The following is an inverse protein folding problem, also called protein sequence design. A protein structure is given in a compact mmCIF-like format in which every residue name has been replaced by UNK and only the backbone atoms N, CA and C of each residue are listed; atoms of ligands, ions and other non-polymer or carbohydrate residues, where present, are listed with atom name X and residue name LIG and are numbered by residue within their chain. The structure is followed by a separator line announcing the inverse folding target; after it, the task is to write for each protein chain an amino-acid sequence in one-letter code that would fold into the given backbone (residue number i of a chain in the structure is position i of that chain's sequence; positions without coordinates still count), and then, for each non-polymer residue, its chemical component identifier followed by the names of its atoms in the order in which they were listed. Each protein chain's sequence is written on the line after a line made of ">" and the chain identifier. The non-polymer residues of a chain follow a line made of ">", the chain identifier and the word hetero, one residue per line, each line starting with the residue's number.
data_IF_042062828277
#
_entry.id   IF_042062828277
#
_cell.length_a   1.000
_cell.length_b   1.000
_cell.length_c   1.000
_cell.angle_alpha   90.00
_cell.angle_beta   90.00
_cell.angle_gamma   90.00
#
_symmetry.space_group_name_H-M   'P 1'
#
loop_
_entity.id
_entity.type
_entity.pdbx_description
1 polymer ?
#
# COMPACT_ATOMS: atom_id res chain seq x y z
N UNK A 1 17.40 -24.37 -23.28
CA UNK A 1 16.95 -22.48 -23.61
C UNK A 1 15.86 -22.30 -21.78
N UNK A 2 16.41 -21.72 -21.23
CA UNK A 2 15.42 -21.00 -20.18
C UNK A 2 14.96 -20.42 -21.02
N UNK A 3 13.01 -20.32 -20.84
CA UNK A 3 12.35 -19.45 -21.09
C UNK A 3 12.14 -17.98 -20.05
N UNK A 4 13.14 -16.86 -20.41
CA UNK A 4 13.02 -15.74 -19.47
C UNK A 4 11.34 -15.73 -19.30
N UNK A 5 11.24 -15.35 -17.92
CA UNK A 5 9.54 -14.81 -17.99
C UNK A 5 9.45 -13.29 -18.89
N UNK A 6 8.36 -13.38 -19.33
CA UNK A 6 7.72 -12.29 -20.02
C UNK A 6 7.73 -11.00 -19.17
N UNK A 7 8.72 -9.87 -19.36
CA UNK A 7 8.22 -9.07 -18.21
C UNK A 7 7.16 -8.22 -18.32
N UNK A 8 6.35 -8.76 -17.16
CA UNK A 8 4.43 -8.24 -16.94
C UNK A 8 4.95 -6.95 -16.72
N UNK A 9 4.92 -5.94 -17.87
CA UNK A 9 4.33 -4.81 -18.15
C UNK A 9 2.97 -4.05 -17.54
N UNK A 10 2.15 -5.01 -16.63
CA UNK A 10 1.28 -4.44 -16.32
C UNK A 10 0.76 -4.82 -14.76
N UNK A 11 0.42 -3.56 -14.37
CA UNK A 11 0.41 -3.84 -12.73
C UNK A 11 -0.79 -4.70 -12.49
N UNK A 12 -0.28 -5.08 -11.78
CA UNK A 12 -0.96 -6.70 -11.24
C UNK A 12 -0.88 -6.51 -9.59
N UNK A 13 -1.85 -7.57 -8.80
CA UNK A 13 -1.19 -8.47 -7.58
C UNK A 13 -0.45 -9.33 -7.45
N UNK A 14 0.36 -9.45 -6.71
CA UNK A 14 1.95 -10.75 -6.67
C UNK A 14 0.77 -12.19 -6.36
N UNK A 15 -0.39 -12.56 -5.57
CA UNK A 15 -1.25 -13.44 -5.91
C UNK A 15 -2.29 -13.14 -6.85
N UNK A 16 -2.48 -14.20 -8.08
CA UNK A 16 -3.29 -13.95 -9.21
C UNK A 16 -4.47 -14.13 -7.94
N UNK A 17 -5.41 -13.09 -8.68
CA UNK A 17 -6.98 -13.09 -8.12
C UNK A 17 -7.84 -12.20 -9.45
N UNK A 18 -8.71 -13.43 -9.83
CA UNK A 18 -9.49 -13.08 -10.95
C UNK A 18 -10.40 -11.45 -10.70
N UNK A 19 -11.00 -11.66 -9.28
CA UNK A 19 -11.96 -10.56 -8.63
C UNK A 19 -11.71 -10.30 -7.28
N UNK A 20 -10.16 -9.11 -7.64
CA UNK A 20 -9.64 -8.86 -6.16
C UNK A 20 -10.76 -7.59 -5.31
N UNK A 21 -11.86 -6.84 -6.23
CA UNK A 21 -12.59 -6.03 -5.76
C UNK A 21 -13.60 -7.23 -4.69
N UNK A 22 -14.29 -8.48 -4.88
CA UNK A 22 -14.82 -9.15 -3.86
C UNK A 22 -13.58 -9.81 -3.10
N UNK A 23 -12.90 -10.55 -3.58
CA UNK A 23 -12.11 -11.49 -2.68
C UNK A 23 -10.80 -10.63 -1.46
N UNK A 24 -11.04 -9.12 -1.80
CA UNK A 24 -9.74 -8.44 -0.76
C UNK A 24 -10.29 -7.68 -0.57
N UNK A 25 -11.61 -7.21 -0.74
CA UNK A 25 -12.37 -6.03 -0.26
C UNK A 25 -12.14 -4.69 -0.75
N UNK A 26 -11.09 -4.81 -2.32
CA UNK A 26 -10.38 -3.62 -3.04
C UNK A 26 -11.45 -2.39 -3.40
N UNK A 27 -11.62 -1.12 -2.75
CA UNK A 27 -12.73 -0.58 -3.07
C UNK A 27 -11.97 -0.01 -4.17
N UNK A 28 -13.62 0.37 -4.85
CA UNK A 28 -13.63 0.99 -6.15
C UNK A 28 -12.71 2.25 -6.37
N UNK A 29 -12.66 2.70 -5.78
CA UNK A 29 -11.88 3.71 -5.97
C UNK A 29 -10.18 3.56 -5.82
N UNK A 30 -9.80 2.30 -5.23
CA UNK A 30 -8.58 2.04 -4.97
C UNK A 30 -8.08 1.28 -6.36
N UNK A 31 -9.06 0.39 -6.72
CA UNK A 31 -9.11 -0.18 -8.09
C UNK A 31 -8.97 0.27 -9.56
N UNK A 32 -9.92 2.10 -9.40
CA UNK A 32 -9.22 2.73 -10.40
C UNK A 32 -8.39 3.45 -9.98
N UNK A 33 -7.70 3.71 -9.36
CA UNK A 33 -5.93 4.44 -8.88
C UNK A 33 -5.10 3.52 -9.42
N UNK A 34 -4.93 2.45 -8.99
CA UNK A 34 -4.06 1.20 -9.73
C UNK A 34 -4.15 0.97 -11.01
N UNK A 35 -5.06 0.44 -11.90
CA UNK A 35 -5.49 -0.26 -12.71
C UNK A 35 -6.10 0.70 -14.18
N UNK A 36 -6.18 1.91 -13.40
CA UNK A 36 -6.86 2.72 -14.62
C UNK A 36 -5.92 2.84 -15.68
N UNK A 37 -6.21 3.01 -17.18
CA UNK A 37 -5.28 3.04 -18.46
C UNK A 37 -4.70 4.75 -18.15
N UNK A 38 -5.05 5.44 -17.43
CA UNK A 38 -4.73 6.69 -17.04
C UNK A 38 -3.76 7.03 -16.07
N UNK A 39 -2.92 5.79 -15.53
CA UNK A 39 -1.92 5.80 -14.74
C UNK A 39 -0.89 5.49 -15.17
N UNK A 40 -0.20 7.19 -15.16
CA UNK A 40 0.96 7.36 -15.64
C UNK A 40 2.48 6.96 -14.75
N UNK A 41 2.29 6.73 -13.52
CA UNK A 41 3.61 6.55 -12.62
C UNK A 41 4.09 5.58 -13.43
N UNK A 42 5.74 5.85 -14.18
CA UNK A 42 6.91 5.55 -14.73
C UNK A 42 7.25 4.26 -14.37
N UNK A 43 7.16 3.96 -12.69
CA UNK A 43 7.55 3.13 -11.54
C UNK A 43 6.44 1.78 -12.04
N UNK A 44 7.06 0.00 -11.93
CA UNK A 44 6.35 -0.76 -12.25
C UNK A 44 7.26 -1.52 -10.53
N UNK A 45 7.48 -0.89 -9.64
CA UNK A 45 8.22 -1.65 -8.81
C UNK A 45 7.59 -2.51 -8.30
N UNK A 46 7.79 -3.56 -7.15
CA UNK A 46 7.43 -4.26 -6.24
C UNK A 46 6.87 -3.58 -5.02
N UNK A 47 5.27 -3.40 -4.72
CA UNK A 47 4.87 -2.70 -3.42
C UNK A 47 3.96 -3.18 -2.25
N UNK A 48 4.48 -3.52 -1.12
CA UNK A 48 3.61 -4.30 -0.19
C UNK A 48 2.30 -3.95 -0.39
N UNK A 49 2.00 -2.68 -0.24
CA UNK A 49 0.30 -1.71 -0.40
C UNK A 49 -0.24 -1.94 0.68
N UNK A 50 -0.07 -2.23 2.06
CA UNK A 50 -0.59 -2.19 2.78
C UNK A 50 0.10 -2.09 4.13
N UNK A 51 1.10 -1.48 4.19
CA UNK A 51 2.07 -0.96 5.50
C UNK A 51 1.66 -0.50 6.43
N UNK A 52 1.15 -1.29 7.26
CA UNK A 52 0.23 -0.96 9.18
C UNK A 52 1.57 -2.38 9.77
N UNK A 53 1.11 -1.21 10.87
CA UNK A 53 2.02 -1.90 12.38
C UNK A 53 1.99 -2.93 12.81
N UNK A 54 -0.01 -3.28 12.14
CA UNK A 54 0.29 -5.06 12.84
C UNK A 54 0.48 -5.96 11.85
N UNK A 55 1.27 -5.67 10.56
CA UNK A 55 1.66 -6.62 9.75
C UNK A 55 2.96 -6.79 9.97
N UNK A 56 4.00 -5.84 10.73
CA UNK A 56 5.39 -5.90 11.38
C UNK A 56 5.64 -6.28 12.39
N UNK A 57 6.93 -7.90 11.89
CA UNK A 57 7.12 -8.37 13.22
C UNK A 57 8.10 -7.83 13.58
N UNK A 58 8.27 -7.60 14.84
CA UNK A 58 9.54 -6.77 15.55
C UNK A 58 10.07 -7.48 16.53
N UNK A 59 11.45 -7.16 16.39
CA UNK A 59 12.52 -8.05 17.40
C UNK A 59 13.82 -6.63 17.29
N UNK A 60 14.24 -7.28 18.75
CA UNK A 60 14.82 -5.61 19.51
C UNK A 60 14.81 -4.30 19.09
N UNK A 61 13.61 -4.13 18.45
CA UNK A 61 13.37 -2.51 17.78
C UNK A 61 14.06 -2.89 16.17
N UNK A 62 13.38 -3.69 16.17
CA UNK A 62 13.91 -4.00 14.58
C UNK A 62 12.58 -4.76 13.86
N UNK A 63 12.60 -3.88 12.47
CA UNK A 63 11.42 -4.96 11.75
C UNK A 63 11.94 -6.16 10.78
N UNK A 64 12.11 -7.34 11.74
CA UNK A 64 12.49 -8.29 10.92
C UNK A 64 11.86 -9.29 10.07
N UNK A 65 10.35 -8.77 9.72
CA UNK A 65 9.47 -9.64 8.87
C UNK A 65 8.35 -8.42 8.72
N UNK A 66 7.43 -9.01 7.83
CA UNK A 66 6.46 -8.22 7.08
C UNK A 66 5.36 -9.58 6.48
N UNK A 67 3.96 -9.61 7.38
CA UNK A 67 3.11 -10.57 6.90
C UNK A 67 1.87 -10.35 6.05
N UNK A 68 0.94 -11.12 5.66
CA UNK A 68 -0.22 -10.49 5.01
C UNK A 68 0.29 -9.28 3.89
N UNK A 69 0.64 -10.59 2.99
CA UNK A 69 1.09 -9.83 1.40
C UNK A 69 0.17 -10.04 0.55
N UNK A 70 -1.17 -10.29 0.74
CA UNK A 70 -2.30 -10.22 -0.09
C UNK A 70 -2.65 -8.92 -1.07
N UNK A 71 -2.58 -8.14 -0.47
CA UNK A 71 -1.99 -7.00 -1.04
C UNK A 71 -1.41 -6.21 -1.58
N UNK A 72 0.03 -6.67 -1.84
CA UNK A 72 1.26 -6.43 -2.41
C UNK A 72 1.22 -6.70 -4.22
N UNK A 73 2.19 -6.16 -5.13
CA UNK A 73 1.72 -5.83 -6.27
C UNK A 73 2.62 -5.35 -7.13
N UNK A 74 2.91 -5.04 -8.13
CA UNK A 74 3.55 -4.30 -9.05
C UNK A 74 2.82 -3.12 -9.68
N UNK A 75 2.78 -2.11 -8.83
CA UNK A 75 1.96 -1.27 -9.02
C UNK A 75 2.71 0.68 -9.10
N UNK A 76 3.87 0.70 -8.65
CA UNK A 76 5.11 1.76 -9.08
C UNK A 76 4.67 2.38 -7.23
N UNK A 77 5.64 3.58 -7.34
CA UNK A 77 5.87 4.39 -6.37
C UNK A 77 5.16 5.52 -5.67
N UNK A 78 4.79 5.91 -7.03
CA UNK A 78 3.40 6.79 -6.45
C UNK A 78 2.59 6.58 -6.03
N UNK A 79 1.91 5.71 -7.03
CA UNK A 79 0.63 4.68 -7.34
C UNK A 79 0.39 4.34 -5.66
N UNK A 80 1.26 3.25 -4.93
CA UNK A 80 1.00 2.73 -4.06
C UNK A 80 0.94 3.87 -3.00
N UNK A 81 2.08 5.42 -3.08
CA UNK A 81 1.61 6.36 -2.12
C UNK A 81 0.44 6.93 -2.09
N UNK A 82 -0.44 7.05 -3.05
CA UNK A 82 -1.69 7.65 -3.45
C UNK A 82 -2.71 6.34 -2.77
N UNK A 83 -2.56 5.08 -3.30
CA UNK A 83 -3.63 4.38 -2.00
C UNK A 83 -3.10 4.31 -0.66
N UNK A 84 -1.88 4.51 -0.48
CA UNK A 84 -1.72 4.54 1.24
C UNK A 84 -2.13 6.12 1.68
N UNK A 85 -1.73 7.12 1.42
CA UNK A 85 -2.35 8.33 2.15
C UNK A 85 -4.61 8.33 1.97
N UNK A 86 -4.57 7.47 0.80
CA UNK A 86 -6.52 7.93 0.57
C UNK A 86 -6.73 6.64 1.12
N UNK A 87 -6.57 5.68 1.31
CA UNK A 87 -7.14 4.13 1.45
C UNK A 87 -6.70 4.02 2.88
N UNK A 88 -5.06 3.16 2.91
CA UNK A 88 -4.75 2.26 3.75
C UNK A 88 -4.39 3.28 5.41
N UNK A 89 -4.01 4.69 5.22
CA UNK A 89 -3.71 4.63 6.21
C UNK A 89 -4.98 6.07 7.26
N UNK A 90 -5.00 5.90 8.43
CA UNK A 90 -6.05 6.64 9.38
C UNK A 90 -5.76 7.94 8.63
N UNK A 91 -6.46 8.89 8.96
CA UNK A 91 -6.72 10.26 8.82
C UNK A 91 -7.38 11.28 10.62
N UNK A 92 -6.62 12.30 10.53
CA UNK A 92 -7.31 12.39 11.82
C UNK A 92 -8.57 13.18 11.48
N UNK A 93 -9.60 13.02 10.70
CA UNK A 93 -10.46 13.53 10.71
C UNK A 93 -11.33 12.15 10.97
N UNK A 94 -11.29 11.02 10.92
CA UNK A 94 -11.35 9.41 11.47
C UNK A 94 -11.55 9.58 13.09
N UNK A 95 -10.75 10.34 13.80
CA UNK A 95 -10.63 10.63 15.39
C UNK A 95 -11.05 11.62 15.65
N UNK A 96 -11.47 12.59 14.87
CA UNK A 96 -12.22 14.30 15.19
C UNK A 96 -13.34 14.06 16.81
N UNK A 97 -14.02 13.39 16.77
CA UNK A 97 -15.60 12.54 17.70
C UNK A 97 -14.29 12.87 19.03
N UNK A 98 -13.47 11.87 19.48
CA UNK A 98 -12.94 10.66 19.78
C UNK A 98 -12.31 12.06 21.13
N UNK A 99 -11.98 13.12 20.43
CA UNK A 99 -10.70 14.39 21.93
C UNK A 99 -9.60 12.92 22.23
N UNK A 100 -9.67 12.62 21.69
CA UNK A 100 -8.22 11.81 21.97
C UNK A 100 -6.78 12.46 21.87
N UNK A 101 -5.70 11.79 22.99
CA UNK A 101 -4.52 12.46 23.35
C UNK A 101 -3.92 13.02 21.92
N UNK A 102 -2.71 14.49 21.70
CA UNK A 102 -2.17 14.36 20.46
C UNK A 102 -1.29 13.45 20.55
N UNK A 103 -0.39 12.69 21.56
CA UNK A 103 0.54 11.51 21.52
C UNK A 103 -0.53 10.85 20.87
N UNK A 104 -1.23 10.16 21.58
CA UNK A 104 -1.73 9.27 21.01
C UNK A 104 -2.67 8.91 18.88
N UNK A 105 -2.92 10.56 18.75
CA UNK A 105 -2.93 10.62 17.46
C UNK A 105 -1.35 10.24 16.58
N UNK A 106 -0.27 11.22 17.57
CA UNK A 106 1.01 10.90 16.31
C UNK A 106 1.57 9.69 16.57
N UNK A 107 1.48 9.23 17.13
CA UNK A 107 1.42 7.24 17.23
C UNK A 107 0.78 6.82 15.59
N UNK A 108 -0.69 6.99 15.70
CA UNK A 108 -1.42 6.04 15.08
C UNK A 108 -1.34 7.07 13.93
N UNK A 109 -0.92 8.15 13.48
CA UNK A 109 -0.90 8.78 11.94
C UNK A 109 0.84 8.96 11.33
N UNK A 110 1.62 8.43 12.37
CA UNK A 110 3.09 8.46 12.30
C UNK A 110 3.69 7.54 10.71
N UNK A 111 2.78 6.67 10.06
CA UNK A 111 3.16 6.36 8.71
C UNK A 111 2.90 6.95 7.85
N UNK A 112 1.66 7.90 7.88
CA UNK A 112 0.84 8.55 6.66
C UNK A 112 1.83 9.51 5.83
N UNK A 113 3.01 9.43 6.27
CA UNK A 113 4.42 10.00 5.87
C UNK A 113 4.74 9.33 4.70
N UNK A 114 4.68 7.69 5.03
CA UNK A 114 5.34 6.71 4.34
C UNK A 114 6.30 6.70 3.25
N UNK A 115 5.12 7.09 2.35
CA UNK A 115 5.52 7.84 1.11
C UNK A 115 6.24 9.16 0.20
N UNK A 116 5.82 9.90 1.15
CA UNK A 116 6.45 11.59 1.08
C UNK A 116 7.38 11.88 0.97
N UNK A 117 8.43 11.20 1.17
CA UNK A 117 9.87 11.23 0.64
C UNK A 117 9.87 10.68 -0.67
N UNK A 118 10.36 12.26 -0.94
CA UNK A 118 10.78 12.84 -2.59
C UNK A 118 11.99 11.70 -2.42
N UNK A 119 12.36 11.51 -3.68
CA UNK A 119 13.92 10.18 -3.77
C UNK A 119 14.20 11.57 -4.36
N UNK A 120 15.63 11.85 -3.85
CA UNK A 120 16.73 12.64 -4.64
C UNK A 120 16.92 12.42 -5.73
#
# INVERSE_FOLDING_TARGET
>A
MAILPVSNTTRSYTAEDLDPKTHRGVQEFEYNLIFSKNNNDPDLSLMYNEFTLSNCIISDDKIVGLVDWEMAGYFGWKTAGQVHVKIRTPRRENFAALNLPEDFLNNILFWNGLYAVSHH
#
